data_IF_340430265322
#
_entry.id   IF_340430265322
#
_cell.length_a   1.000
_cell.length_b   1.000
_cell.length_c   1.000
_cell.angle_alpha   90.00
_cell.angle_beta   90.00
_cell.angle_gamma   90.00
#
_symmetry.space_group_name_H-M   'P 1'
#
loop_
_entity.id
_entity.type
_entity.pdbx_description
1 polymer ?
#
# COMPACT_ATOMS: atom_id res chain seq x y z
N UNK A 1 -10.01 -9.24 -2.08
CA UNK A 1 -8.97 -8.14 -1.14
C UNK A 1 -8.05 -7.99 -1.79
N UNK A 2 -8.08 -6.65 -2.28
CA UNK A 2 -6.91 -5.55 -3.31
C UNK A 2 -5.77 -6.11 -3.14
N UNK A 3 -5.25 -6.78 -4.27
CA UNK A 3 -3.79 -6.88 -4.45
C UNK A 3 -2.91 -5.35 -5.25
N UNK A 4 -2.69 -5.30 -4.22
CA UNK A 4 -1.27 -3.96 -4.85
C UNK A 4 -0.63 -4.21 -5.52
N UNK A 5 0.71 -5.33 -5.11
CA UNK A 5 1.75 -5.72 -5.48
C UNK A 5 1.54 -6.98 -5.59
N UNK A 6 1.97 -7.89 -6.63
CA UNK A 6 2.28 -9.00 -6.78
C UNK A 6 3.88 -9.65 -7.60
N UNK A 7 4.98 -9.72 -6.98
CA UNK A 7 6.14 -10.57 -7.55
C UNK A 7 6.78 -8.74 -7.60
N UNK A 8 6.55 -7.99 -7.32
CA UNK A 8 6.65 -6.64 -8.18
C UNK A 8 8.11 -5.66 -7.33
N UNK A 9 8.64 -4.88 -8.14
CA UNK A 9 9.81 -4.22 -7.67
C UNK A 9 9.37 -2.33 -7.99
N UNK A 10 8.17 -2.25 -8.24
CA UNK A 10 7.97 -1.10 -8.51
C UNK A 10 6.93 -1.03 -8.10
N UNK A 11 6.25 0.85 -7.97
CA UNK A 11 4.67 1.33 -7.27
C UNK A 11 3.93 0.79 -8.05
N UNK A 12 2.67 0.13 -7.41
CA UNK A 12 1.72 -0.52 -7.72
C UNK A 12 0.91 0.04 -8.93
N UNK A 13 -0.58 -0.38 -8.99
CA UNK A 13 -1.39 0.49 -10.13
C UNK A 13 -2.14 1.11 -8.48
N UNK A 14 -3.44 1.57 -9.18
CA UNK A 14 -4.63 2.29 -8.42
C UNK A 14 -5.75 1.46 -8.21
N UNK A 15 -5.95 0.65 -7.18
CA UNK A 15 -7.23 -0.39 -6.88
C UNK A 15 -8.11 0.78 -6.23
N UNK A 16 -9.44 -0.16 -6.92
CA UNK A 16 -10.81 0.35 -5.76
C UNK A 16 -10.74 -0.34 -4.42
N UNK A 17 -11.13 0.59 -3.08
CA UNK A 17 -11.17 0.02 -2.00
C UNK A 17 -12.28 0.88 -1.60
N UNK A 18 -12.96 -0.16 -0.94
CA UNK A 18 -14.80 -0.49 -0.62
C UNK A 18 -14.77 0.31 0.96
N UNK A 19 -13.96 1.07 1.37
CA UNK A 19 -13.82 2.12 2.16
C UNK A 19 -14.01 1.07 3.60
N UNK A 20 -13.69 2.04 5.11
CA UNK A 20 -13.90 1.82 6.36
C UNK A 20 -12.18 0.78 6.79
N UNK A 21 -12.31 0.09 7.66
CA UNK A 21 -11.36 -0.19 8.64
C UNK A 21 -10.50 -1.56 7.39
N UNK A 22 -9.20 -1.32 7.84
CA UNK A 22 -8.46 -2.42 6.91
C UNK A 22 -7.22 -2.37 7.08
N UNK A 23 -6.35 -3.51 6.94
CA UNK A 23 -5.04 -4.05 7.46
C UNK A 23 -4.30 -3.80 6.06
N UNK A 24 -3.35 -3.12 6.04
CA UNK A 24 -2.14 -3.28 4.97
C UNK A 24 -1.15 -4.26 5.36
N UNK A 25 -0.99 -5.71 4.43
CA UNK A 25 0.71 -6.23 4.99
C UNK A 25 1.47 -6.06 3.35
N UNK A 26 2.75 -6.19 3.43
CA UNK A 26 3.33 -6.21 2.39
C UNK A 26 4.94 -6.93 3.00
N UNK A 27 4.96 -8.45 2.25
CA UNK A 27 6.45 -8.99 2.00
C UNK A 27 6.95 -9.29 0.85
N UNK A 28 8.66 -9.35 0.86
CA UNK A 28 9.78 -9.44 0.26
C UNK A 28 10.60 -9.00 0.61
N UNK A 29 11.61 -8.79 -0.88
CA UNK A 29 12.47 -8.20 -0.73
C UNK A 29 12.86 -6.78 -0.57
N UNK A 30 13.02 -5.93 0.58
CA UNK A 30 12.59 -3.92 0.62
C UNK A 30 14.22 -3.92 0.13
N UNK A 31 15.20 -4.52 0.31
CA UNK A 31 16.38 -3.89 -0.34
C UNK A 31 16.72 -2.01 0.11
N UNK A 32 16.12 -1.46 1.13
CA UNK A 32 16.43 -0.18 1.34
C UNK A 32 14.87 0.35 1.36
N UNK A 33 14.37 0.05 0.28
CA UNK A 33 13.10 0.70 -0.11
C UNK A 33 11.99 0.74 1.05
N UNK A 34 11.20 1.78 1.02
CA UNK A 34 9.61 2.32 1.52
C UNK A 34 8.69 1.94 1.00
N UNK A 35 7.92 0.86 1.48
CA UNK A 35 6.63 0.70 0.78
C UNK A 35 5.59 1.42 2.06
N UNK A 36 4.47 2.51 1.06
CA UNK A 36 3.57 3.50 1.87
C UNK A 36 2.37 3.05 0.76
N UNK A 37 1.51 2.68 1.70
CA UNK A 37 -0.14 2.73 1.21
C UNK A 37 -0.38 4.27 1.27
N UNK A 38 -0.78 4.01 -0.16
CA UNK A 38 -1.75 5.82 -0.54
C UNK A 38 -2.46 5.45 -1.05
N UNK A 39 -3.66 6.74 -1.00
CA UNK A 39 -4.77 7.20 -1.39
C UNK A 39 -4.96 7.97 -2.23
N UNK A 40 -5.78 7.75 -2.70
CA UNK A 40 -6.17 9.11 -3.97
C UNK A 40 -6.60 10.35 -3.36
N UNK A 41 -6.71 11.20 -3.61
CA UNK A 41 -6.92 12.85 -3.25
C UNK A 41 -8.45 13.14 -3.85
N UNK A 42 -8.94 13.89 -3.26
CA UNK A 42 -10.34 14.25 -3.23
C UNK A 42 -10.25 14.64 -4.91
N UNK A 43 -9.40 15.86 -5.25
CA UNK A 43 -8.78 16.10 -6.49
C UNK A 43 -8.62 14.99 -7.76
N UNK A 44 -8.26 13.89 -7.13
CA UNK A 44 -8.46 12.60 -8.42
C UNK A 44 -6.97 12.25 -9.08
N UNK A 45 -5.57 13.28 -8.43
CA UNK A 45 -4.95 12.91 -9.10
C UNK A 45 -3.28 13.26 -7.95
N UNK A 46 -3.58 13.73 -6.77
CA UNK A 46 -2.87 13.74 -5.66
C UNK A 46 -2.48 12.26 -4.69
N UNK A 47 -1.39 11.91 -4.59
CA UNK A 47 -1.32 10.59 -3.71
C UNK A 47 -1.16 11.26 -2.45
N UNK A 48 -2.37 10.79 -1.73
CA UNK A 48 -1.70 11.26 -0.37
C UNK A 48 -0.88 9.50 0.67
N UNK A 49 0.04 9.62 1.32
CA UNK A 49 0.03 8.77 2.54
C UNK A 49 -0.82 8.45 3.47
N UNK A 50 -1.38 7.46 3.68
CA UNK A 50 -2.36 6.90 4.94
C UNK A 50 -1.91 7.03 6.03
N UNK A 51 -0.21 6.95 6.26
CA UNK A 51 -0.02 7.17 7.61
C UNK A 51 1.12 6.22 8.33
N UNK A 52 1.83 6.47 9.30
CA UNK A 52 3.21 5.68 9.38
C UNK A 52 3.20 4.41 9.70
N UNK A 53 1.57 3.88 9.96
CA UNK A 53 1.41 2.58 10.56
C UNK A 53 1.40 2.08 9.18
N UNK A 54 1.06 2.47 7.87
CA UNK A 54 1.14 1.63 6.91
C UNK A 54 2.08 1.74 5.93
N UNK A 55 3.08 2.71 6.58
CA UNK A 55 4.40 2.93 6.13
C UNK A 55 5.63 1.69 6.29
N UNK A 56 5.96 0.76 5.49
CA UNK A 56 6.84 -0.08 5.79
C UNK A 56 8.02 -0.05 5.17
N UNK A 57 9.50 -0.70 6.30
CA UNK A 57 10.48 -0.41 5.40
C UNK A 57 10.87 -1.87 5.74
N UNK A 58 10.06 -2.86 6.40
CA UNK A 58 10.64 -4.11 6.69
C UNK A 58 9.54 -4.80 6.37
N UNK A 59 9.35 -6.23 6.16
CA UNK A 59 8.40 -7.14 6.29
C UNK A 59 6.76 -6.94 7.36
N UNK A 60 5.93 -6.65 6.98
CA UNK A 60 5.03 -6.21 8.38
C UNK A 60 3.79 -6.15 7.72
N UNK A 61 3.02 -5.02 8.35
CA UNK A 61 1.64 -4.70 8.54
C UNK A 61 1.14 -3.53 8.96
N UNK A 62 0.15 -2.66 8.75
CA UNK A 62 -0.52 -2.09 10.05
C UNK A 62 -2.06 -1.72 9.62
N UNK A 63 -2.78 -1.42 10.46
CA UNK A 63 -4.07 -1.03 10.51
C UNK A 63 -4.82 0.26 9.69
N UNK A 64 -5.48 0.65 9.12
CA UNK A 64 -6.10 2.39 8.37
C UNK A 64 -7.49 1.88 8.26
N UNK A 65 -7.84 3.54 8.05
CA UNK A 65 -9.46 3.51 8.48
C UNK A 65 -9.11 4.95 7.20
N UNK A 66 -9.96 4.51 6.35
CA UNK A 66 -10.63 4.99 5.21
C UNK A 66 -11.52 5.18 4.16
N UNK A 67 -12.09 6.11 3.76
CA UNK A 67 -13.06 5.96 3.13
C UNK A 67 -13.12 5.16 1.68
N UNK A 68 -14.44 4.85 0.74
CA UNK A 68 -13.97 4.25 -0.23
C UNK A 68 -13.40 5.03 -1.38
N UNK A 69 -12.81 4.36 -2.09
CA UNK A 69 -11.77 5.04 -3.28
C UNK A 69 -10.88 4.52 -3.80
N UNK A 70 -9.33 5.14 -4.22
CA UNK A 70 -8.29 4.56 -4.65
C UNK A 70 -7.38 4.49 -3.97
N UNK A 71 -6.91 3.21 -3.50
CA UNK A 71 -5.65 2.86 -3.33
C UNK A 71 -4.40 2.35 -3.97
N UNK A 72 -3.23 2.75 -3.63
CA UNK A 72 -1.98 1.62 -4.46
C UNK A 72 -1.06 1.51 -3.37
N UNK A 73 0.08 1.01 -3.63
CA UNK A 73 1.42 0.48 -2.84
C UNK A 73 2.01 1.49 -3.33
N UNK A 74 3.14 2.68 -3.10
CA UNK A 74 4.31 3.04 -3.36
C UNK A 74 5.42 2.29 -2.74
N UNK A 75 6.62 2.32 -4.22
CA UNK A 75 7.68 2.01 -3.85
C UNK A 75 8.48 2.91 -3.82
N UNK A 76 9.37 3.61 -2.84
CA UNK A 76 10.51 4.87 -2.85
C UNK A 76 11.49 3.90 -1.92
N UNK A 77 12.72 4.06 -3.30
CA UNK A 77 14.35 3.91 -2.97
C UNK A 77 14.45 2.57 -2.87
N UNK A 78 15.73 2.24 -2.74
CA UNK A 78 16.37 0.99 -2.29
C UNK A 78 16.58 0.18 -4.19
N UNK A 79 16.38 -1.21 -3.60
CA UNK A 79 16.32 -2.23 -4.90
C UNK A 79 15.68 -3.27 -4.15
N UNK A 80 14.41 -3.27 -4.29
CA UNK A 80 13.50 -4.19 -4.03
C UNK A 80 12.96 -4.99 -4.77
N UNK A 81 13.42 -6.39 -4.54
CA UNK A 81 12.23 -7.18 -5.18
C UNK A 81 10.95 -8.19 -4.84
N UNK A 82 10.44 -8.95 -5.48
CA UNK A 82 9.61 -9.94 -4.99
C UNK A 82 8.19 -9.48 -3.98
N UNK A 83 7.89 -8.40 -3.63
CA UNK A 83 7.33 -7.54 -2.92
C UNK A 83 5.75 -8.33 -3.26
N UNK A 84 5.31 -8.46 -2.61
CA UNK A 84 3.69 -8.65 -2.46
C UNK A 84 3.01 -7.96 -1.63
N UNK A 85 1.79 -7.18 -2.00
CA UNK A 85 1.48 -6.16 -0.91
C UNK A 85 -0.37 -6.15 -1.22
N UNK A 86 -1.02 -6.64 -0.09
CA UNK A 86 -2.63 -6.53 -0.18
C UNK A 86 -3.28 -5.66 0.71
N UNK A 87 -4.39 -5.00 0.69
CA UNK A 87 -5.16 -4.61 2.02
C UNK A 87 -6.37 -5.46 1.97
N UNK A 88 -6.65 -5.70 3.42
CA UNK A 88 -7.69 -6.47 3.62
C UNK A 88 -9.05 -5.97 4.27
N UNK A 89 -9.47 -6.15 4.37
CA UNK A 89 -11.18 -5.30 4.46
C UNK A 89 -11.27 -6.17 6.08
N UNK A 90 -11.09 -5.65 7.09
CA UNK A 90 -11.69 -6.17 8.35
C UNK A 90 -13.02 -5.98 8.67
N UNK A 91 -13.46 -7.30 8.93
CA UNK A 91 -15.16 -7.45 8.74
C UNK A 91 -15.69 -7.45 9.82
#
# INVERSE_FOLDING_TARGET
>A
MPQLLSNESATGSWVQWGGGTGVFTCVGTFGGATITLQYKGPDGSTAVAMGVDTTLTANGGGGFIYPPGQIRALVAGGSPSALYAQAEQVK
#
